data_IF_702398623176
#
_entry.id   IF_702398623176
#
_cell.length_a   1.000
_cell.length_b   1.000
_cell.length_c   1.000
_cell.angle_alpha   90.00
_cell.angle_beta   90.00
_cell.angle_gamma   90.00
#
_symmetry.space_group_name_H-M   'P 1'
#
loop_
_entity.id
_entity.type
_entity.pdbx_description
1 polymer ?
#
# COMPACT_ATOMS: atom_id res chain seq x y z
N UNK A 1 11.08 -20.90 -40.65
CA UNK A 1 10.66 -20.30 -39.59
C UNK A 1 9.32 -20.99 -39.50
N UNK A 2 9.46 -21.86 -38.71
CA UNK A 2 7.92 -22.97 -38.81
C UNK A 2 5.99 -22.24 -39.07
N UNK A 3 5.51 -22.90 -39.56
CA UNK A 3 4.07 -22.47 -39.87
C UNK A 3 3.41 -22.89 -38.62
N UNK A 4 4.04 -23.62 -37.48
CA UNK A 4 3.37 -23.97 -36.87
C UNK A 4 3.49 -22.46 -35.93
N UNK A 5 4.73 -21.61 -35.77
CA UNK A 5 5.31 -20.39 -34.81
C UNK A 5 3.77 -19.16 -35.28
N UNK A 6 3.71 -19.08 -36.79
CA UNK A 6 2.56 -18.55 -37.51
C UNK A 6 1.27 -18.83 -36.51
N UNK A 7 1.10 -19.84 -36.98
CA UNK A 7 -0.53 -20.61 -36.19
C UNK A 7 -0.39 -19.85 -34.75
N UNK A 8 0.17 -20.38 -34.11
CA UNK A 8 0.50 -20.05 -32.66
C UNK A 8 0.31 -18.02 -32.33
N UNK A 9 1.17 -17.51 -33.24
CA UNK A 9 0.60 -15.64 -33.01
C UNK A 9 -0.84 -15.57 -33.49
N UNK A 10 -1.43 -16.36 -34.81
CA UNK A 10 -2.63 -15.65 -34.81
C UNK A 10 -3.20 -16.02 -33.96
N UNK A 11 -3.64 -17.31 -33.46
CA UNK A 11 -4.25 -18.20 -32.42
C UNK A 11 -3.89 -16.88 -31.10
N UNK A 12 -3.15 -15.91 -30.76
CA UNK A 12 -3.08 -15.13 -29.33
C UNK A 12 -3.83 -13.99 -29.87
N UNK A 13 -3.05 -13.58 -30.78
CA UNK A 13 -4.01 -12.30 -31.83
C UNK A 13 -5.34 -12.46 -31.85
N UNK A 14 -5.83 -13.68 -32.47
CA UNK A 14 -6.93 -13.59 -32.31
C UNK A 14 -7.92 -13.77 -31.15
N UNK A 15 -7.67 -14.46 -29.79
CA UNK A 15 -7.67 -14.10 -28.69
C UNK A 15 -7.83 -13.08 -28.18
N UNK A 16 -6.84 -12.28 -28.31
CA UNK A 16 -6.95 -10.44 -27.65
C UNK A 16 -7.80 -10.08 -28.23
N UNK A 17 -8.45 -10.19 -29.46
CA UNK A 17 -9.27 -9.60 -30.29
C UNK A 17 -10.30 -10.27 -29.94
N UNK A 18 -11.07 -11.37 -30.11
CA UNK A 18 -12.03 -11.85 -29.27
C UNK A 18 -12.55 -10.74 -27.78
N UNK A 19 -11.50 -11.10 -27.09
CA UNK A 19 -11.52 -10.00 -25.77
C UNK A 19 -11.84 -8.50 -25.74
N UNK A 20 -10.89 -7.64 -26.76
CA UNK A 20 -11.35 -6.39 -26.77
C UNK A 20 -12.88 -6.34 -27.43
N UNK A 21 -13.10 -7.14 -28.28
CA UNK A 21 -14.25 -7.22 -28.91
C UNK A 21 -15.19 -7.15 -27.71
N UNK A 22 -15.16 -7.95 -27.38
CA UNK A 22 -16.39 -8.15 -25.83
C UNK A 22 -16.65 -7.24 -24.84
N UNK A 23 -15.58 -6.56 -24.71
CA UNK A 23 -14.75 -5.31 -23.71
C UNK A 23 -15.72 -4.14 -24.59
N UNK A 24 -16.34 -3.68 -26.11
CA UNK A 24 -16.89 -2.62 -26.32
C UNK A 24 -15.75 -2.42 -27.48
N UNK A 25 -14.74 -3.04 -27.55
CA UNK A 25 -13.44 -2.13 -28.63
C UNK A 25 -13.28 -3.15 -30.00
N UNK A 26 -14.49 -2.11 -31.11
CA UNK A 26 -14.75 -2.68 -31.75
C UNK A 26 -13.58 -2.79 -33.33
N UNK A 27 -13.03 -2.21 -32.97
CA UNK A 27 -12.02 -1.74 -34.34
C UNK A 27 -10.54 -2.07 -34.17
N UNK A 28 -10.50 -2.92 -32.90
CA UNK A 28 -9.17 -3.64 -32.77
C UNK A 28 -8.68 -4.61 -33.75
N UNK A 29 -7.09 -4.45 -34.54
CA UNK A 29 -6.60 -4.81 -35.55
C UNK A 29 -5.49 -5.65 -35.36
N UNK A 30 -5.27 -6.77 -35.99
CA UNK A 30 -4.03 -7.01 -36.00
C UNK A 30 -3.23 -7.22 -36.88
N UNK A 31 -1.32 -7.00 -36.07
CA UNK A 31 -0.50 -6.73 -37.56
C UNK A 31 0.81 -7.60 -37.22
N UNK A 32 0.56 -8.70 -38.32
CA UNK A 32 1.59 -10.00 -38.50
C UNK A 32 2.96 -9.45 -38.00
N UNK A 33 3.33 -8.35 -38.77
CA UNK A 33 5.06 -7.73 -38.95
C UNK A 33 5.67 -7.74 -37.87
N UNK A 34 4.53 -6.47 -36.73
CA UNK A 34 5.30 -6.04 -35.63
C UNK A 34 4.64 -6.61 -34.75
N UNK A 35 3.73 -8.01 -34.83
CA UNK A 35 3.19 -8.47 -33.44
C UNK A 35 2.48 -8.12 -32.85
N UNK A 36 1.99 -7.15 -33.12
CA UNK A 36 0.57 -6.02 -32.15
C UNK A 36 -0.39 -6.42 -32.31
N UNK A 37 -1.43 -5.93 -31.91
CA UNK A 37 -2.44 -5.44 -32.09
C UNK A 37 -3.11 -3.83 -31.62
N UNK A 38 -3.90 -3.42 -32.64
CA UNK A 38 -3.89 -2.11 -32.50
C UNK A 38 -5.80 -1.79 -32.36
N UNK A 39 -6.01 -0.57 -31.42
CA UNK A 39 -7.09 -0.65 -30.93
C UNK A 39 -7.49 1.10 -30.59
N UNK A 40 -8.60 1.49 -30.53
CA UNK A 40 -8.93 2.96 -29.88
C UNK A 40 -9.47 2.39 -29.27
N UNK A 41 -9.05 3.09 -27.43
CA UNK A 41 -10.25 2.80 -26.45
C UNK A 41 -11.38 3.58 -26.72
N UNK A 42 -12.43 3.48 -26.27
CA UNK A 42 -13.57 4.79 -26.54
C UNK A 42 -13.49 5.80 -25.43
N UNK A 43 -13.05 6.78 -25.96
CA UNK A 43 -12.92 8.00 -25.29
C UNK A 43 -11.48 8.99 -25.86
N UNK A 44 -10.73 7.82 -26.49
CA UNK A 44 -9.33 8.44 -26.91
C UNK A 44 -9.31 8.21 -28.74
N UNK A 45 -8.63 9.03 -28.99
CA UNK A 45 -8.29 9.73 -30.36
C UNK A 45 -7.11 9.13 -31.04
N UNK A 46 -6.43 8.64 -30.08
CA UNK A 46 -5.18 7.60 -30.28
C UNK A 46 -5.24 6.29 -30.70
N UNK A 47 -4.26 5.71 -30.98
CA UNK A 47 -4.72 4.07 -31.20
C UNK A 47 -3.32 3.26 -30.46
N UNK A 48 -4.50 2.65 -29.35
CA UNK A 48 -3.41 2.15 -28.41
C UNK A 48 -2.37 1.06 -29.48
N UNK A 49 -1.26 0.90 -29.10
CA UNK A 49 -0.65 -0.69 -29.86
C UNK A 49 -0.29 -0.90 -28.41
N UNK A 50 -1.09 -2.71 -28.91
CA UNK A 50 -0.23 -3.98 -28.01
C UNK A 50 0.24 -4.83 -28.34
N UNK A 51 1.79 -4.90 -28.35
CA UNK A 51 2.85 -5.50 -28.23
C UNK A 51 2.60 -6.87 -27.56
N UNK A 52 2.42 -8.09 -28.40
CA UNK A 52 2.55 -9.37 -28.22
C UNK A 52 3.27 -10.42 -27.87
N UNK A 53 4.39 -9.79 -27.91
CA UNK A 53 5.36 -10.67 -27.63
C UNK A 53 5.53 -11.03 -26.65
N UNK A 54 5.32 -9.97 -25.17
CA UNK A 54 5.27 -10.59 -23.65
C UNK A 54 4.26 -11.66 -23.39
N UNK A 55 3.17 -11.80 -24.38
CA UNK A 55 2.32 -12.77 -23.95
C UNK A 55 2.33 -13.71 -24.63
N UNK A 56 3.22 -14.30 -25.68
CA UNK A 56 3.71 -15.54 -25.89
C UNK A 56 3.56 -16.35 -24.28
N UNK A 57 3.00 -17.73 -24.75
CA UNK A 57 2.89 -18.58 -23.37
C UNK A 57 1.88 -18.53 -22.02
N UNK A 58 1.73 -17.15 -22.12
CA UNK A 58 1.25 -16.98 -21.01
C UNK A 58 0.14 -16.39 -20.90
N UNK A 59 -1.33 -17.19 -20.76
CA UNK A 59 -2.38 -17.36 -20.65
C UNK A 59 -3.29 -16.13 -20.07
N UNK A 60 -2.72 -16.59 -18.47
CA UNK A 60 -3.21 -15.45 -17.44
C UNK A 60 -2.52 -14.11 -18.07
N UNK A 61 -1.72 -13.74 -18.34
CA UNK A 61 -1.09 -12.43 -18.54
C UNK A 61 -1.78 -11.52 -20.12
N UNK A 62 -2.62 -12.30 -20.77
CA UNK A 62 -3.04 -11.65 -22.03
C UNK A 62 -5.28 -11.29 -21.09
N UNK A 63 -5.06 -12.18 -20.14
CA UNK A 63 -6.72 -11.25 -19.85
C UNK A 63 -6.24 -10.42 -18.28
N UNK A 64 -5.35 -10.56 -17.87
CA UNK A 64 -4.63 -9.65 -17.03
C UNK A 64 -4.88 -7.72 -17.63
N UNK A 65 -4.06 -8.12 -18.68
CA UNK A 65 -3.54 -6.91 -19.31
C UNK A 65 -4.83 -6.32 -19.88
N UNK A 66 -5.79 -6.93 -20.96
CA UNK A 66 -7.14 -6.88 -21.43
C UNK A 66 -8.38 -5.84 -20.23
N UNK A 67 -8.15 -6.94 -19.18
CA UNK A 67 -8.65 -6.33 -18.00
C UNK A 67 -8.34 -4.88 -17.08
N UNK A 68 -7.35 -4.85 -17.49
CA UNK A 68 -6.37 -3.70 -16.59
C UNK A 68 -6.95 -2.17 -17.54
N UNK A 69 -7.18 -2.63 -18.81
CA UNK A 69 -7.07 -1.04 -19.74
C UNK A 69 -8.63 -0.68 -20.26
N UNK A 70 -9.44 -1.88 -19.01
CA UNK A 70 -10.76 -1.31 -20.18
C UNK A 70 -12.14 -1.08 -18.73
N UNK A 71 -11.47 -1.21 -17.60
CA UNK A 71 -12.72 -0.94 -16.16
C UNK A 71 -12.83 0.34 -15.75
N UNK A 72 -12.09 1.25 -15.62
CA UNK A 72 -12.83 2.16 -14.78
C UNK A 72 -14.22 3.18 -15.75
N UNK A 73 -15.36 3.32 -15.18
CA UNK A 73 -16.91 3.74 -15.58
C UNK A 73 -16.29 5.13 -16.33
N UNK A 74 -16.47 5.42 -17.69
CA UNK A 74 -16.00 6.83 -18.04
C UNK A 74 -16.13 7.63 -17.35
N UNK A 75 -17.75 7.19 -16.56
CA UNK A 75 -18.57 8.27 -16.02
C UNK A 75 -18.90 8.11 -14.30
N UNK A 76 -18.57 9.23 -13.54
CA UNK A 76 -19.09 9.39 -12.08
C UNK A 76 -20.24 8.26 -11.57
N UNK A 77 -21.13 9.17 -12.57
CA UNK A 77 -22.57 8.35 -12.08
C UNK A 77 -22.53 7.24 -12.20
N UNK A 78 -22.05 5.99 -13.16
CA UNK A 78 -21.61 4.84 -13.02
C UNK A 78 -20.45 4.41 -12.29
N UNK A 79 -18.96 4.85 -11.63
CA UNK A 79 -18.42 4.70 -10.97
C UNK A 79 -18.44 5.01 -9.60
N UNK A 80 -19.46 6.00 -8.97
CA UNK A 80 -19.75 6.57 -7.53
C UNK A 80 -19.82 5.48 -6.69
N UNK A 81 -20.63 4.33 -6.74
CA UNK A 81 -21.31 3.49 -6.16
C UNK A 81 -20.16 1.97 -5.89
N UNK A 82 -19.59 1.95 -7.02
CA UNK A 82 -17.98 0.82 -6.96
C UNK A 82 -16.72 1.50 -5.96
N UNK A 83 -16.92 2.58 -5.84
CA UNK A 83 -15.64 2.90 -5.00
C UNK A 83 -15.39 2.71 -4.03
N UNK A 84 -14.43 1.57 -3.17
CA UNK A 84 -13.80 1.36 -2.50
C UNK A 84 -12.21 2.49 -1.87
N UNK A 85 -12.45 2.77 -0.52
CA UNK A 85 -10.94 3.21 0.10
C UNK A 85 -10.38 1.75 0.10
N UNK A 86 -8.90 2.07 0.23
CA UNK A 86 -8.01 1.20 0.20
C UNK A 86 -6.87 1.21 0.85
N UNK A 87 -6.81 1.12 2.21
CA UNK A 87 -5.25 1.24 3.10
C UNK A 87 -4.20 0.69 2.44
N UNK A 88 -3.02 1.03 2.04
CA UNK A 88 -2.16 0.26 2.05
C UNK A 88 -0.91 1.57 2.14
N UNK A 89 0.40 0.45 1.96
CA UNK A 89 1.68 0.97 1.62
C UNK A 89 2.10 1.96 0.41
N UNK A 90 3.10 1.23 -0.11
CA UNK A 90 2.98 1.84 -1.84
C UNK A 90 2.23 1.30 -2.24
N UNK A 91 1.89 1.42 -3.67
CA UNK A 91 1.17 0.92 -5.04
C UNK A 91 1.89 1.33 -5.92
N UNK A 92 1.77 0.24 -6.97
CA UNK A 92 2.41 0.84 -8.59
C UNK A 92 1.93 2.19 -9.20
N UNK A 93 2.27 2.81 -10.22
CA UNK A 93 2.22 3.75 -10.76
C UNK A 93 1.35 4.70 -10.37
N UNK A 94 0.69 5.98 -11.06
CA UNK A 94 0.24 7.05 -10.14
C UNK A 94 -1.03 7.27 -9.54
N UNK A 95 -1.66 6.38 -8.47
CA UNK A 95 -2.68 6.32 -8.56
C UNK A 95 -3.07 7.81 -7.84
N UNK A 96 -4.43 7.65 -7.87
CA UNK A 96 -4.43 8.80 -6.37
C UNK A 96 -4.74 7.89 -5.27
N UNK A 97 -4.28 9.10 -4.40
CA UNK A 97 -3.06 8.22 -2.99
C UNK A 97 -3.14 9.93 -2.31
N UNK A 98 -4.00 9.75 -0.93
CA UNK A 98 -3.21 10.73 0.30
C UNK A 98 -2.58 9.71 1.45
N UNK A 99 -1.73 10.25 2.19
CA UNK A 99 -1.26 9.94 2.96
C UNK A 99 -2.05 9.96 4.58
N UNK A 100 -2.17 8.80 5.43
CA UNK A 100 -3.07 8.83 6.56
C UNK A 100 -2.32 8.63 7.65
N UNK A 101 -1.49 7.77 7.58
CA UNK A 101 -0.66 7.09 8.57
C UNK A 101 0.81 6.83 8.40
N UNK A 102 1.49 6.48 9.59
CA UNK A 102 3.13 6.70 9.16
C UNK A 102 3.21 5.26 7.79
N UNK A 103 3.80 5.77 6.76
CA UNK A 103 4.45 4.95 5.75
C UNK A 103 2.88 4.28 4.81
N UNK A 104 1.84 4.59 5.61
CA UNK A 104 0.43 4.38 4.79
C UNK A 104 -0.42 5.57 4.05
N UNK A 105 -0.70 5.15 2.55
CA UNK A 105 -1.54 6.10 2.20
C UNK A 105 -3.31 5.12 2.03
N UNK A 106 -4.36 6.18 1.81
CA UNK A 106 -5.34 6.22 1.26
C UNK A 106 -5.63 5.97 -0.14
N UNK A 107 -5.77 5.02 -0.62
CA UNK A 107 -6.26 4.92 -2.44
C UNK A 107 -7.45 4.90 -2.33
N UNK A 108 -8.28 5.13 -3.78
CA UNK A 108 -9.54 4.92 -4.05
C UNK A 108 -9.68 3.70 -5.46
N UNK A 109 -10.24 2.47 -5.17
CA UNK A 109 -10.17 1.34 -6.21
C UNK A 109 -11.83 1.67 -6.51
N UNK A 110 -11.95 1.31 -7.66
CA UNK A 110 -13.15 0.93 -8.14
C UNK A 110 -13.44 -0.83 -8.17
N UNK A 111 -14.28 -0.98 -7.25
CA UNK A 111 -14.38 -2.45 -7.37
C UNK A 111 -15.39 -2.87 -7.69
N UNK A 112 -15.25 -4.05 -8.53
CA UNK A 112 -16.03 -4.90 -9.39
C UNK A 112 -15.75 -6.31 -8.95
N UNK A 113 -16.81 -7.43 -9.21
CA UNK A 113 -17.09 -8.12 -8.89
C UNK A 113 -15.73 -9.00 -9.59
N UNK A 114 -15.08 -8.89 -10.22
CA UNK A 114 -13.78 -9.75 -10.47
C UNK A 114 -12.48 -8.88 -10.29
N UNK A 115 -12.29 -7.61 -10.48
CA UNK A 115 -11.30 -7.26 -9.96
C UNK A 115 -11.38 -5.97 -9.13
N UNK A 116 -10.17 -5.37 -9.22
CA UNK A 116 -10.07 -3.74 -8.10
C UNK A 116 -9.29 -2.95 -8.77
N UNK A 117 -9.63 -2.14 -9.49
CA UNK A 117 -9.01 -0.91 -10.15
C UNK A 117 -8.65 0.32 -9.42
N UNK A 118 -7.19 0.72 -9.73
CA UNK A 118 -7.13 1.94 -8.91
C UNK A 118 -7.38 3.25 -9.68
N UNK A 119 -8.22 4.00 -8.83
CA UNK A 119 -8.36 5.05 -9.35
C UNK A 119 -6.95 6.28 -10.08
N UNK A 120 -6.97 6.91 -10.44
CA UNK A 120 -6.05 8.41 -10.94
C UNK A 120 -6.52 9.31 -11.04
N UNK A 121 -5.44 10.54 -11.06
CA UNK A 121 -5.71 11.98 -11.21
C UNK A 121 -6.00 12.07 -12.77
N UNK A 122 -6.09 11.19 -13.54
CA UNK A 122 -6.59 11.62 -15.19
C UNK A 122 -8.09 10.96 -15.01
N UNK A 123 -8.29 9.82 -14.47
CA UNK A 123 -9.90 9.58 -13.86
C UNK A 123 -10.57 10.36 -13.32
N UNK A 124 -9.56 11.07 -12.27
CA UNK A 124 -10.83 12.38 -11.60
C UNK A 124 -10.33 13.35 -12.51
N UNK A 125 -9.89 13.84 -13.58
CA UNK A 125 -10.24 14.59 -14.40
C UNK A 125 -10.81 14.22 -15.40
N UNK A 126 -11.42 13.23 -16.04
CA UNK A 126 -12.04 12.89 -16.89
C UNK A 126 -13.62 13.13 -16.38
N UNK A 127 -14.00 12.88 -14.83
CA UNK A 127 -14.92 12.54 -14.29
C UNK A 127 -15.50 14.03 -14.00
N UNK A 128 -14.55 14.87 -13.87
CA UNK A 128 -14.87 16.30 -13.50
C UNK A 128 -14.97 16.24 -11.96
N UNK A 129 -14.42 15.36 -11.56
CA UNK A 129 -14.66 15.10 -9.44
C UNK A 129 -13.83 15.66 -9.21
N UNK A 130 -13.43 16.65 -7.90
CA UNK A 130 -12.29 17.00 -6.97
C UNK A 130 -11.91 15.23 -6.41
N UNK A 131 -10.49 15.20 -6.01
CA UNK A 131 -9.99 14.43 -5.28
C UNK A 131 -10.35 14.21 -4.21
N UNK A 132 -10.73 14.94 -3.10
CA UNK A 132 -11.62 15.19 -2.00
C UNK A 132 -12.89 14.53 -2.03
N UNK A 133 -13.91 14.65 -3.09
CA UNK A 133 -14.84 14.23 -3.23
C UNK A 133 -15.29 12.52 -3.80
N UNK A 134 -14.01 12.58 -4.55
CA UNK A 134 -13.76 10.59 -4.78
C UNK A 134 -13.26 10.26 -3.90
N UNK A 135 -12.58 10.37 -2.75
CA UNK A 135 -12.17 10.15 -1.59
C UNK A 135 -13.29 9.27 -0.11
N UNK A 136 -14.24 11.19 -0.27
CA UNK A 136 -15.22 11.17 0.65
C UNK A 136 -16.61 9.80 0.39
N UNK A 137 -16.59 9.93 -1.20
CA UNK A 137 -17.74 9.11 -1.59
C UNK A 137 -16.97 7.47 -1.42
N UNK A 138 -16.10 7.06 -1.53
CA UNK A 138 -15.31 6.27 -1.63
C UNK A 138 -15.46 5.59 -0.47
N UNK A 139 -14.84 6.21 1.21
CA UNK A 139 -15.04 6.12 2.30
C UNK A 139 -16.77 6.03 2.84
N UNK A 140 -17.87 6.56 2.18
CA UNK A 140 -19.34 6.71 1.96
C UNK A 140 -19.93 5.21 1.45
N UNK A 141 -19.06 4.91 1.07
CA UNK A 141 -19.47 2.92 0.39
C UNK A 141 -18.82 1.98 1.32
N UNK A 142 -17.98 2.40 2.31
CA UNK A 142 -17.55 1.27 2.96
C UNK A 142 -18.83 1.16 4.14
N UNK A 143 -19.88 0.32 4.05
CA UNK A 143 -20.77 0.04 5.08
C UNK A 143 -20.00 -0.45 6.32
N UNK A 144 -20.13 0.10 7.41
CA UNK A 144 -19.14 0.14 8.78
C UNK A 144 -20.12 -0.95 9.12
N UNK A 145 -19.11 -2.54 9.01
CA UNK A 145 -20.01 -3.41 9.39
C UNK A 145 -20.15 -3.07 10.75
N UNK A 146 -21.15 -3.69 11.43
CA UNK A 146 -21.80 -3.40 13.03
C UNK A 146 -21.71 -4.89 13.63
N UNK A 147 -20.52 -5.35 14.79
CA UNK A 147 -20.35 -5.99 15.20
C UNK A 147 -21.58 -5.98 16.61
N UNK A 148 -22.51 -7.29 16.62
CA UNK A 148 -23.14 -7.43 17.39
C UNK A 148 -22.29 -8.26 18.69
N UNK A 149 -22.43 -8.00 19.91
CA UNK A 149 -22.28 -8.35 20.93
C UNK A 149 -21.25 -7.51 22.26
N UNK A 150 -21.16 -7.98 23.15
CA UNK A 150 -20.17 -7.03 24.43
C UNK A 150 -19.62 -8.24 24.93
N UNK A 151 -18.30 -7.77 25.45
CA UNK A 151 -17.56 -8.55 26.11
C UNK A 151 -17.63 -8.20 27.40
N UNK A 152 -17.05 -8.50 28.23
CA UNK A 152 -17.57 -8.94 30.07
C UNK A 152 -15.95 -8.42 30.44
N UNK A 153 -15.05 -8.70 29.24
CA UNK A 153 -13.93 -8.04 29.74
C UNK A 153 -12.88 -8.33 28.43
N UNK A 154 -11.37 -7.37 28.53
CA UNK A 154 -10.63 -7.66 27.58
C UNK A 154 -10.37 -9.22 26.37
N UNK A 155 -11.15 -8.74 25.40
CA UNK A 155 -11.01 -10.08 24.26
C UNK A 155 -10.20 -9.59 22.96
N UNK A 156 -9.43 -10.33 22.38
CA UNK A 156 -8.91 -10.31 20.93
C UNK A 156 -10.32 -10.51 20.13
N UNK A 157 -11.04 -9.65 19.06
CA UNK A 157 -11.96 -9.84 18.01
C UNK A 157 -10.71 -9.83 16.90
N UNK A 158 -11.31 -10.80 15.81
CA UNK A 158 -9.85 -11.17 14.40
C UNK A 158 -10.99 -11.26 13.61
N UNK A 159 -10.80 -10.46 12.74
CA UNK A 159 -11.25 -10.14 11.08
C UNK A 159 -10.63 -11.08 10.33
N UNK A 160 -11.27 -11.39 9.46
CA UNK A 160 -10.49 -12.35 8.17
C UNK A 160 -11.49 -11.60 6.97
N UNK A 161 -10.77 -10.92 6.14
CA UNK A 161 -11.52 -10.52 4.94
C UNK A 161 -11.87 -11.48 3.85
N UNK A 162 -12.78 -11.61 3.96
CA UNK A 162 -13.20 -13.28 2.55
C UNK A 162 -13.16 -12.32 1.45
N UNK A 163 -12.69 -10.98 1.12
CA UNK A 163 -12.54 -10.51 -0.47
C UNK A 163 -13.27 -9.15 -0.51
N UNK A 164 -14.29 -9.11 0.53
CA UNK A 164 -15.24 -8.14 0.05
C UNK A 164 -15.30 -6.65 1.47
N UNK A 165 -15.13 -7.25 2.85
CA UNK A 165 -15.40 -7.00 3.99
C UNK A 165 -14.32 -5.85 4.10
N UNK A 166 -13.41 -5.49 3.37
CA UNK A 166 -12.09 -4.29 3.51
C UNK A 166 -11.96 -3.98 5.28
N UNK A 167 -11.94 -5.30 5.86
CA UNK A 167 -11.49 -4.48 7.38
C UNK A 167 -10.44 -3.73 8.04
N UNK A 168 -9.13 -3.86 7.38
CA UNK A 168 -8.34 -2.78 7.21
C UNK A 168 -8.53 -1.43 6.89
N UNK A 169 -8.92 -1.29 5.79
CA UNK A 169 -9.65 -0.24 5.28
C UNK A 169 -10.74 0.54 6.80
N UNK A 170 -11.71 0.38 7.29
CA UNK A 170 -12.49 0.57 8.41
C UNK A 170 -11.61 1.60 8.79
N UNK A 171 -9.83 1.31 9.73
CA UNK A 171 -9.38 2.17 10.19
C UNK A 171 -9.37 3.50 9.33
N UNK A 172 -9.90 3.96 8.07
CA UNK A 172 -9.88 5.20 7.65
C UNK A 172 -11.50 6.07 7.82
N UNK A 173 -12.37 5.17 8.74
CA UNK A 173 -13.49 6.04 9.04
C UNK A 173 -13.29 6.28 10.43
N UNK A 174 -14.01 7.37 10.81
CA UNK A 174 -13.45 8.37 11.90
C UNK A 174 -14.97 7.63 12.44
N UNK A 175 -14.61 7.45 14.03
CA UNK A 175 -15.28 6.79 15.02
C UNK A 175 -15.61 5.34 14.49
N UNK A 176 -15.26 4.69 13.86
CA UNK A 176 -15.13 3.36 13.81
C UNK A 176 -15.13 2.53 14.68
N UNK A 177 -13.23 2.85 14.76
CA UNK A 177 -12.18 1.94 15.94
C UNK A 177 -13.26 1.76 16.92
N UNK A 178 -13.31 3.30 17.45
CA UNK A 178 -13.95 3.46 18.93
C UNK A 178 -15.65 2.50 19.48
N UNK A 179 -15.71 2.85 18.36
CA UNK A 179 -17.33 1.99 17.98
C UNK A 179 -17.24 0.07 18.80
N UNK A 180 -15.54 0.20 18.51
CA UNK A 180 -15.49 -1.74 19.00
C UNK A 180 -15.42 -1.75 20.54
N UNK A 181 -15.74 -0.58 21.24
CA UNK A 181 -15.34 -0.66 22.71
C UNK A 181 -15.95 -1.67 23.69
N UNK A 182 -17.26 -1.67 23.12
CA UNK A 182 -18.47 -2.76 23.85
C UNK A 182 -17.42 -4.08 23.38
N UNK A 183 -17.25 -4.64 22.34
CA UNK A 183 -17.24 -5.81 21.96
C UNK A 183 -15.08 -6.58 22.27
N UNK A 184 -14.75 -5.31 22.39
CA UNK A 184 -13.38 -5.38 22.93
C UNK A 184 -13.47 -5.64 24.87
N UNK A 185 -13.99 -4.99 25.23
CA UNK A 185 -14.06 -4.61 26.96
C UNK A 185 -13.43 -3.64 27.31
N UNK A 186 -13.32 -2.48 26.69
CA UNK A 186 -12.24 -1.52 26.42
C UNK A 186 -11.94 -0.62 25.56
N UNK A 187 -10.98 0.37 25.53
CA UNK A 187 -10.49 1.39 24.71
C UNK A 187 -9.99 0.54 23.51
N UNK A 188 -10.24 0.96 22.23
CA UNK A 188 -10.00 -0.42 21.15
C UNK A 188 -8.40 -0.08 20.55
N UNK A 189 -7.88 -1.12 20.42
CA UNK A 189 -6.34 -0.45 20.14
C UNK A 189 -6.29 -1.66 18.65
N UNK A 190 -5.70 -1.64 17.63
CA UNK A 190 -6.33 -2.41 16.47
C UNK A 190 -4.83 -2.68 15.38
N UNK A 191 -4.69 -3.75 15.06
CA UNK A 191 -3.39 -4.13 14.21
C UNK A 191 -3.85 -4.76 13.01
N UNK A 192 -3.40 -4.26 11.75
CA UNK A 192 -3.07 -4.09 10.36
C UNK A 192 -2.02 -4.78 9.93
N UNK A 193 -1.48 -5.89 9.98
CA UNK A 193 -0.44 -6.49 9.89
C UNK A 193 -0.27 -6.72 7.97
N UNK A 194 -1.42 -7.50 7.58
CA UNK A 194 -1.85 -7.51 6.35
C UNK A 194 -3.21 -7.06 5.83
N UNK A 195 -3.18 -7.15 4.73
CA UNK A 195 -4.79 -6.61 3.86
C UNK A 195 -5.81 -7.21 4.20
N UNK A 196 -5.67 -8.79 4.49
CA UNK A 196 -6.97 -9.49 4.86
C UNK A 196 -7.10 -10.04 6.32
N UNK A 197 -6.35 -9.16 7.35
CA UNK A 197 -6.54 -9.63 8.58
C UNK A 197 -6.36 -7.90 9.57
N UNK A 198 -7.46 -7.18 10.18
CA UNK A 198 -7.58 -6.76 11.26
C UNK A 198 -8.04 -7.62 12.85
N UNK A 199 -6.77 -7.60 13.87
CA UNK A 199 -6.91 -7.83 15.07
C UNK A 199 -7.25 -6.55 15.94
N UNK A 200 -8.34 -6.98 16.84
CA UNK A 200 -8.69 -5.48 17.64
C UNK A 200 -8.31 -6.11 19.14
N UNK A 201 -8.25 -5.52 20.19
CA UNK A 201 -8.51 -5.92 21.83
C UNK A 201 -8.01 -4.29 22.33
N UNK A 202 -8.83 -4.29 23.93
CA UNK A 202 -8.03 -3.20 24.64
C UNK A 202 -6.99 -3.04 25.07
N UNK A 203 -7.27 -1.42 25.23
CA UNK A 203 -5.77 -0.74 25.43
C UNK A 203 -5.06 -1.46 26.83
N UNK A 204 -5.79 -1.65 27.67
CA UNK A 204 -5.54 -2.65 29.12
C UNK A 204 -5.53 -3.80 29.27
N UNK A 205 -5.59 -4.65 27.92
CA UNK A 205 -5.89 -5.81 27.85
C UNK A 205 -4.14 -6.23 28.19
N UNK A 206 -3.92 -7.47 28.94
CA UNK A 206 -2.43 -8.34 28.83
C UNK A 206 -2.64 -9.04 28.03
N UNK A 207 -3.59 -8.98 26.63
CA UNK A 207 -2.88 -9.91 25.41
C UNK A 207 -1.80 -8.76 24.60
N UNK A 208 -1.97 -7.05 24.80
CA UNK A 208 -1.81 -6.39 23.87
C UNK A 208 -0.26 -6.75 23.43
N UNK A 209 0.57 -7.51 24.72
CA UNK A 209 2.17 -7.52 24.58
C UNK A 209 1.99 -8.83 22.93
N UNK A 210 1.41 -9.65 23.65
CA UNK A 210 0.90 -10.82 22.71
C UNK A 210 0.95 -10.51 20.95
N UNK A 211 -0.24 -9.29 21.06
CA UNK A 211 -0.73 -9.16 19.80
C UNK A 211 0.23 -7.93 19.18
N UNK A 212 1.18 -7.47 19.93
CA UNK A 212 2.54 -7.16 18.91
C UNK A 212 3.29 -8.24 18.55
N UNK A 213 3.40 -8.94 18.76
CA UNK A 213 4.18 -10.62 18.38
C UNK A 213 3.71 -10.88 17.55
N UNK A 214 2.47 -11.25 17.38
CA UNK A 214 1.45 -11.67 16.59
C UNK A 214 1.82 -11.21 15.27
N UNK A 215 0.83 -9.83 15.63
CA UNK A 215 1.15 -8.74 13.93
C UNK A 215 2.49 -8.73 13.34
N UNK A 216 3.63 -8.52 13.89
CA UNK A 216 4.91 -8.51 13.78
C UNK A 216 5.33 -10.23 12.76
N UNK A 217 4.88 -11.62 13.50
CA UNK A 217 4.88 -12.37 12.78
C UNK A 217 4.48 -12.37 11.30
N UNK A 218 2.82 -11.87 11.29
CA UNK A 218 2.30 -12.20 10.59
C UNK A 218 2.66 -10.86 9.29
N UNK A 219 3.50 -9.67 9.72
CA UNK A 219 3.59 -8.48 8.56
C UNK A 219 4.90 -8.99 8.11
N UNK A 220 5.88 -10.41 9.02
CA UNK A 220 7.35 -9.86 8.07
C UNK A 220 7.14 -11.92 7.16
N UNK A 221 5.93 -12.65 7.34
CA UNK A 221 5.64 -13.79 6.57
C UNK A 221 4.68 -13.16 5.25
N UNK A 222 3.87 -12.30 5.32
CA UNK A 222 2.58 -11.84 4.39
C UNK A 222 3.08 -11.38 3.08
N UNK A 223 2.74 -11.89 1.88
CA UNK A 223 3.05 -11.42 0.83
C UNK A 223 2.31 -10.27 0.17
N UNK A 224 1.49 -9.57 1.22
CA UNK A 224 0.21 -8.71 1.61
C UNK A 224 0.24 -7.62 2.45
N UNK A 225 1.73 -7.62 3.17
CA UNK A 225 1.87 -6.76 4.37
C UNK A 225 0.95 -5.45 4.45
N UNK A 226 0.74 -4.46 5.29
CA UNK A 226 0.76 -3.63 5.86
C UNK A 226 0.95 -2.56 6.38
N UNK A 227 0.57 -3.46 8.66
CA UNK A 227 1.79 -2.56 8.94
C UNK A 227 1.72 -3.62 10.07
N UNK A 228 3.07 -3.40 11.21
CA UNK A 228 2.92 -4.23 12.34
C UNK A 228 2.53 -3.26 13.37
N UNK A 229 2.59 -1.74 13.44
CA UNK A 229 2.08 -1.38 14.53
C UNK A 229 1.09 -1.65 14.63
N UNK A 230 0.48 -0.99 15.99
CA UNK A 230 -1.08 -0.79 16.76
C UNK A 230 -1.53 0.57 16.31
N UNK A 231 -2.89 0.65 16.29
CA UNK A 231 -3.34 2.33 15.93
C UNK A 231 -4.74 2.33 16.93
N UNK A 232 -5.16 3.52 17.76
CA UNK A 232 -6.01 3.78 18.03
C UNK A 232 -6.85 5.02 17.77
N UNK A 233 -8.06 4.99 18.32
CA UNK A 233 -8.60 6.37 17.84
C UNK A 233 -8.04 7.92 18.83
N UNK A 234 -8.04 8.72 18.10
CA UNK A 234 -8.19 9.80 18.88
C UNK A 234 -8.92 10.55 19.50
N UNK A 235 -8.93 12.16 19.86
CA UNK A 235 -10.23 12.36 20.37
C UNK A 235 -11.24 13.04 19.24
N UNK A 236 -10.38 13.11 18.08
CA UNK A 236 -11.50 13.07 17.57
C UNK A 236 -12.39 11.94 16.41
N UNK A 237 -12.38 10.87 16.91
CA UNK A 237 -12.30 9.50 16.14
C UNK A 237 -11.13 8.88 15.39
N UNK A 238 -10.01 9.74 14.71
CA UNK A 238 -9.56 9.22 13.67
C UNK A 238 -8.21 8.65 14.36
N UNK A 239 -8.27 7.28 13.71
CA UNK A 239 -7.15 6.34 13.95
C UNK A 239 -5.73 6.88 13.61
N UNK A 240 -5.48 6.87 14.98
CA UNK A 240 -4.30 7.77 15.01
C UNK A 240 -2.56 6.03 15.76
N UNK A 241 -1.48 5.74 15.38
CA UNK A 241 -0.88 5.41 15.69
C UNK A 241 -0.79 5.19 17.25
N UNK A 242 -0.52 3.62 18.24
CA UNK A 242 -0.88 3.60 19.31
C UNK A 242 0.56 3.98 20.06
N UNK A 243 0.84 4.70 21.13
CA UNK A 243 1.91 5.31 22.09
C UNK A 243 1.97 5.14 22.98
N UNK A 244 3.43 4.40 23.16
CA UNK A 244 3.43 3.69 24.88
C UNK A 244 4.52 4.77 25.15
N UNK A 245 4.43 5.50 26.25
CA UNK A 245 5.35 6.78 27.02
C UNK A 245 6.41 6.09 27.47
N UNK A 246 7.50 6.75 27.24
CA UNK A 246 8.63 5.95 28.54
C UNK A 246 8.57 5.44 29.81
N UNK A 247 9.10 4.66 29.73
CA UNK A 247 8.62 3.72 31.47
C UNK A 247 7.71 2.96 31.13
N UNK A 248 6.43 2.49 30.02
CA UNK A 248 5.72 2.09 29.64
C UNK A 248 5.99 0.36 29.28
N UNK A 249 5.96 -0.71 29.99
CA UNK A 249 6.11 -2.06 29.41
C UNK A 249 6.26 -2.07 28.07
N UNK A 250 5.50 -1.66 27.63
CA UNK A 250 5.39 -1.58 25.81
C UNK A 250 5.87 -0.70 25.09
N UNK A 251 6.88 -0.36 26.21
CA UNK A 251 7.37 1.49 25.13
C UNK A 251 8.45 0.69 23.85
N UNK A 252 9.18 -0.03 24.22
CA UNK A 252 10.06 -0.74 23.36
C UNK A 252 9.40 -1.40 22.12
N UNK A 253 8.41 -2.84 22.58
CA UNK A 253 7.53 -3.16 21.52
C UNK A 253 7.14 -1.98 20.61
N UNK A 254 6.47 -0.92 20.97
CA UNK A 254 5.47 -0.24 20.24
C UNK A 254 6.75 0.17 19.07
N UNK A 255 7.89 0.68 19.50
CA UNK A 255 9.16 1.49 19.15
C UNK A 255 9.92 0.23 17.90
N UNK A 256 9.56 -1.03 18.53
CA UNK A 256 10.31 -1.73 17.55
C UNK A 256 9.34 -2.01 16.11
N UNK A 257 8.27 -2.14 16.28
CA UNK A 257 6.68 -2.25 15.57
C UNK A 257 6.87 -0.86 14.44
N UNK A 258 7.16 0.03 14.60
CA UNK A 258 7.42 1.68 13.92
C UNK A 258 8.65 1.32 13.15
N UNK A 259 9.45 0.68 13.64
CA UNK A 259 11.24 0.67 13.14
C UNK A 259 11.14 -0.62 11.83
N UNK A 260 10.59 -1.63 12.33
CA UNK A 260 10.33 -2.52 11.45
C UNK A 260 9.76 -1.94 10.65
N UNK A 261 8.33 -1.20 10.04
CA UNK A 261 7.76 -0.75 9.45
C UNK A 261 8.53 -0.07 8.58
N UNK A 262 9.19 1.05 8.88
CA UNK A 262 10.11 2.06 8.27
C UNK A 262 11.41 1.44 7.31
N UNK A 263 11.44 0.43 7.86
CA UNK A 263 12.40 -0.69 7.25
C UNK A 263 12.47 -1.08 6.14
N UNK A 264 11.16 -1.43 6.43
CA UNK A 264 10.18 -2.50 5.24
C UNK A 264 10.02 -1.54 3.93
N UNK A 265 9.60 -0.16 4.73
CA UNK A 265 9.62 0.88 3.06
C UNK A 265 10.20 1.41 2.72
N UNK A 266 11.48 1.86 3.09
CA UNK A 266 12.59 2.05 2.79
C UNK A 266 13.22 0.74 2.02
N UNK A 267 12.74 -0.20 1.98
CA UNK A 267 13.63 -1.40 1.61
C UNK A 267 12.80 -1.77 0.07
N UNK A 268 11.59 -1.40 0.62
CA UNK A 268 10.35 -1.45 -1.21
C UNK A 268 10.90 -0.36 -1.93
N UNK A 269 11.69 0.67 -1.52
CA UNK A 269 12.01 2.04 -2.79
C UNK A 269 12.64 1.51 -4.11
N UNK A 270 12.09 1.58 -5.18
CA UNK A 270 12.88 1.37 -6.61
C UNK A 270 14.17 2.00 -6.19
N UNK A 271 15.16 0.99 -6.33
CA UNK A 271 16.70 1.73 -6.77
C UNK A 271 16.53 3.34 -7.46
N UNK A 272 17.04 4.45 -7.15
CA UNK A 272 17.77 5.51 -7.77
C UNK A 272 18.60 4.85 -8.76
N UNK A 273 18.27 5.59 -9.98
CA UNK A 273 19.55 5.05 -11.13
C UNK A 273 20.41 5.60 -11.16
N UNK A 274 20.60 7.16 -10.09
CA UNK A 274 21.65 8.25 -10.17
C UNK A 274 22.51 8.07 -9.22
N UNK A 275 21.84 7.80 -7.92
CA UNK A 275 22.50 7.53 -6.52
C UNK A 275 22.21 6.36 -5.95
N UNK A 276 23.24 5.50 -5.05
CA UNK A 276 22.90 4.67 -3.82
C UNK A 276 22.01 5.14 -2.82
N UNK A 277 21.66 4.00 -2.18
CA UNK A 277 20.70 4.31 -1.20
C UNK A 277 21.42 3.11 -0.15
N UNK A 278 21.41 4.15 0.96
CA UNK A 278 22.23 3.22 2.16
C UNK A 278 21.07 2.61 2.26
N UNK A 279 21.58 1.12 3.21
CA UNK A 279 20.78 0.24 3.89
C UNK A 279 20.60 0.34 5.43
N UNK A 280 19.59 0.00 5.56
CA UNK A 280 18.90 0.52 7.35
C UNK A 280 18.92 -0.93 7.68
N UNK A 281 19.43 -1.25 8.93
CA UNK A 281 19.75 -2.35 10.46
C UNK A 281 18.50 -1.70 11.45
N UNK A 282 18.16 -2.82 11.65
CA UNK A 282 17.31 -2.91 13.06
C UNK A 282 18.14 -3.21 14.50
N UNK A 283 18.86 -2.74 15.27
CA UNK A 283 20.10 -2.91 15.92
C UNK A 283 19.11 -2.89 17.49
N UNK A 284 19.31 -3.60 18.23
CA UNK A 284 19.22 -3.71 20.00
C UNK A 284 18.61 -5.05 20.38
N UNK A 285 17.91 -5.08 21.38
CA UNK A 285 17.10 -5.75 22.24
C UNK A 285 16.53 -5.55 22.89
N UNK A 286 15.40 -6.33 23.74
CA UNK A 286 14.32 -6.00 24.38
C UNK A 286 14.45 -4.99 25.98
N UNK A 287 16.11 -5.28 26.19
CA UNK A 287 16.64 -4.56 27.35
C UNK A 287 17.26 -3.49 26.99
N UNK A 288 18.19 -3.65 25.70
CA UNK A 288 18.85 -2.06 25.02
C UNK A 288 17.76 -1.36 24.66
N UNK A 289 16.91 -1.51 23.77
CA UNK A 289 16.04 -0.94 23.26
C UNK A 289 16.54 -0.88 21.70
N UNK A 290 15.26 -0.70 21.06
CA UNK A 290 15.59 -1.02 19.19
C UNK A 290 15.42 0.46 18.55
N UNK A 291 16.62 0.79 17.52
CA UNK A 291 16.81 1.74 16.94
C UNK A 291 17.32 1.22 15.60
N UNK A 292 17.53 2.17 14.64
CA UNK A 292 17.59 1.67 13.32
C UNK A 292 19.04 2.93 12.97
N UNK A 293 19.67 2.45 12.18
CA UNK A 293 21.36 2.49 11.88
C UNK A 293 21.15 2.46 10.26
N UNK A 294 21.34 3.57 9.65
CA UNK A 294 21.77 3.64 8.31
C UNK A 294 23.20 3.26 8.28
N UNK A 295 23.53 2.99 6.92
CA UNK A 295 24.92 2.84 6.75
C UNK A 295 25.31 3.65 5.51
N UNK A 296 26.13 4.56 5.88
CA UNK A 296 26.94 5.50 4.48
C UNK A 296 27.96 4.91 4.06
N UNK A 297 28.56 4.84 3.23
CA UNK A 297 29.89 4.36 2.73
C UNK A 297 30.21 5.21 2.19
N UNK A 298 32.10 5.08 1.98
CA UNK A 298 33.10 6.60 1.89
C UNK A 298 32.82 7.09 1.52
N UNK A 299 32.12 8.68 1.63
CA UNK A 299 32.25 9.97 0.73
C UNK A 299 31.87 9.48 -0.33
N UNK A 300 30.79 8.99 -0.83
CA UNK A 300 29.74 9.05 -1.86
C UNK A 300 28.39 9.56 -1.57
N UNK A 301 28.29 10.96 -2.49
CA UNK A 301 26.73 11.15 -2.38
C UNK A 301 25.80 9.90 -2.50
N UNK A 302 24.54 9.67 -1.58
CA UNK A 302 24.10 8.91 -1.06
C UNK A 302 22.69 9.23 -0.27
N UNK A 303 21.65 8.41 -0.98
CA UNK A 303 20.38 8.60 -0.13
C UNK A 303 20.10 8.05 0.65
N UNK A 304 19.93 8.91 1.93
CA UNK A 304 20.16 8.08 3.45
C UNK A 304 18.60 7.77 3.82
N UNK A 305 18.22 7.16 4.07
CA UNK A 305 17.00 6.66 4.74
C UNK A 305 17.03 7.80 6.44
N UNK A 306 15.26 8.11 6.98
CA UNK A 306 15.13 8.37 8.28
C UNK A 306 15.37 7.44 9.09
N UNK A 307 16.67 7.51 10.38
CA UNK A 307 16.81 6.37 10.88
C UNK A 307 16.84 7.07 12.56
N UNK A 308 17.42 6.54 13.80
CA UNK A 308 17.32 6.84 14.76
C UNK A 308 19.23 7.48 14.86
N UNK A 309 20.19 6.49 14.09
CA UNK A 309 21.20 7.09 14.09
C UNK A 309 21.97 6.48 12.42
N UNK A 310 22.84 7.53 12.11
CA UNK A 310 23.96 6.92 10.71
C UNK A 310 25.17 6.51 10.77
N UNK A 311 25.79 5.66 10.60
CA UNK A 311 27.40 5.13 10.61
C UNK A 311 28.17 5.15 9.12
N UNK A 312 28.69 6.08 9.67
CA UNK A 312 30.00 7.15 8.46
C UNK A 312 31.17 6.56 8.66
N UNK A 313 31.75 5.32 8.17
CA UNK A 313 32.99 4.90 8.42
C UNK A 313 33.04 4.14 10.25
N UNK A 314 34.02 4.50 11.41
CA UNK A 314 33.95 4.51 12.19
C UNK A 314 33.09 5.56 13.21
N UNK A 315 32.48 6.13 12.84
CA UNK A 315 31.74 7.20 13.73
C UNK A 315 30.26 6.75 13.61
N UNK A 316 29.44 7.05 14.48
CA UNK A 316 28.17 6.66 15.04
C UNK A 316 27.50 8.18 14.93
N UNK A 317 26.72 8.79 14.16
CA UNK A 317 26.09 10.39 13.97
C UNK A 317 23.93 9.75 14.78
N UNK A 318 23.85 10.46 15.63
CA UNK A 318 22.34 10.37 16.03
C UNK A 318 21.75 11.36 14.83
N UNK A 319 20.46 10.73 14.31
CA UNK A 319 19.83 11.32 12.88
C UNK A 319 19.75 12.80 13.45
N UNK A 320 18.89 13.50 14.28
CA UNK A 320 18.85 15.29 14.63
C UNK A 320 19.52 16.04 14.59
N UNK A 321 21.22 15.09 14.48
CA UNK A 321 22.92 16.38 14.27
C UNK A 321 22.56 16.92 12.82
N UNK A 322 22.47 15.63 11.87
CA UNK A 322 22.62 15.25 10.84
C UNK A 322 21.44 15.65 9.60
N UNK A 323 20.66 15.45 10.54
CA UNK A 323 19.16 16.08 9.28
C UNK A 323 19.54 17.37 9.04
N UNK A 324 19.41 18.16 9.63
CA UNK A 324 19.60 19.70 8.98
C UNK A 324 20.78 19.90 8.00
N UNK A 325 22.13 19.12 7.77
CA UNK A 325 22.84 19.28 6.67
C UNK A 325 22.67 18.13 5.02
N UNK A 326 21.44 17.71 5.46
CA UNK A 326 20.96 16.71 4.55
C UNK A 326 19.97 17.69 3.59
N UNK A 327 19.88 17.03 2.31
CA UNK A 327 18.45 17.53 1.63
C UNK A 327 17.50 16.62 1.18
N UNK A 328 16.02 16.54 1.76
CA UNK A 328 15.13 15.58 1.37
C UNK A 328 14.95 15.69 -0.31
N UNK A 329 14.48 14.45 -0.29
CA UNK A 329 13.76 14.07 -1.70
C UNK A 329 12.91 13.64 -2.09
N UNK A 330 12.38 13.80 -3.17
CA UNK A 330 10.98 13.17 -3.49
C UNK A 330 10.51 12.08 -3.47
N UNK A 331 11.75 10.99 -2.74
CA UNK A 331 11.28 9.61 -2.67
C UNK A 331 9.74 9.95 -1.61
N UNK A 332 8.79 8.46 -1.80
CA UNK A 332 8.17 8.07 -0.65
C UNK A 332 8.39 6.80 -0.72
N UNK A 333 8.59 6.48 1.29
CA UNK A 333 9.19 7.35 1.65
C UNK A 333 10.46 8.46 1.63
N UNK A 334 10.39 9.13 2.41
CA UNK A 334 11.70 10.50 1.80
C UNK A 334 12.84 10.02 1.80
N UNK A 335 13.72 9.95 1.51
CA UNK A 335 15.15 9.79 1.28
C UNK A 335 15.94 11.40 1.09
N UNK A 336 16.62 11.37 1.85
CA UNK A 336 17.65 12.00 2.20
C UNK A 336 18.59 12.04 1.51
N UNK A 337 19.51 13.23 0.87
CA UNK A 337 20.55 13.35 -0.28
C UNK A 337 21.51 14.09 0.91
N UNK A 338 22.75 13.19 1.12
CA UNK A 338 23.87 13.38 2.04
C UNK A 338 25.08 13.29 0.84
N UNK A 339 25.65 14.75 0.46
CA UNK A 339 26.81 15.10 -0.66
C UNK A 339 28.42 14.55 -0.18
N UNK A 340 28.42 14.49 1.33
CA UNK A 340 30.08 14.54 1.50
C UNK A 340 29.71 14.51 3.15
N UNK A 341 30.49 13.07 3.61
CA UNK A 341 30.62 13.22 5.37
C UNK A 341 30.37 14.25 5.61
N UNK A 342 30.05 14.56 7.09
CA UNK A 342 29.85 15.76 8.12
C UNK A 342 31.34 15.51 8.47
N UNK A 343 31.94 16.69 9.05
CA UNK A 343 33.33 17.01 9.59
C UNK A 343 33.78 16.43 10.79
#
# INVERSE_FOLDING_TARGET
MGLLRRIARARLAGRVIRRLRRAGVRDARYYPGPFEVRFTVPGEDEATILPLAPLLGRRKAVDDLVIGRLRVPPRWDAAAGLLRPVLRGAAPGTPLRRPVLPFLSEFVVVDQPDTMTYVTEAQATAWKMPPDEIFATARANLTGAVLHGAADGPVIVRFVDDGNAYWTSHLLLQGWLARLAGQVGGVPVAFAPERGTLLVTADDSPLLAALFAEAEAIFVTSPHLLSPMAYRSDDNGCTVPYVAPEGHPLHQTVRRAERLLAMHEYHQQPPDPSLPSAELHLLGSPSEGWRTRAVWPENTPTLLPQADEVQAGDRTIPWPALAPHLTPTTHTPTRWLATAWPP
#
